data_IF_101772461475
#
_entry.id   IF_101772461475
#
_cell.length_a   1.000
_cell.length_b   1.000
_cell.length_c   1.000
_cell.angle_alpha   90.00
_cell.angle_beta   90.00
_cell.angle_gamma   90.00
#
_symmetry.space_group_name_H-M   'P 1'
#
loop_
_entity.id
_entity.type
_entity.pdbx_description
1 polymer ?
#
# COMPACT_ATOMS: atom_id res chain seq x y z
N UNK A 1 -35.27 -10.55 -26.25
CA UNK A 1 -34.29 -9.54 -25.61
C UNK A 1 -34.16 -8.54 -26.28
N UNK A 2 -34.52 -7.38 -26.51
CA UNK A 2 -33.79 -6.14 -27.35
C UNK A 2 -32.44 -5.58 -27.26
N UNK A 3 -31.88 -5.24 -28.35
CA UNK A 3 -30.70 -5.30 -28.38
C UNK A 3 -30.29 -3.87 -27.38
N UNK A 4 -31.32 -2.92 -27.17
CA UNK A 4 -30.78 -2.42 -25.93
C UNK A 4 -30.54 -2.86 -24.33
N UNK A 5 -31.27 -3.67 -24.27
CA UNK A 5 -31.08 -4.61 -23.25
C UNK A 5 -29.39 -5.58 -22.73
N UNK A 6 -28.97 -6.01 -24.01
CA UNK A 6 -27.52 -6.15 -24.07
C UNK A 6 -26.65 -5.51 -24.15
N UNK A 7 -26.92 -3.62 -24.47
CA UNK A 7 -25.83 -2.77 -24.35
C UNK A 7 -26.17 -2.55 -23.39
N UNK A 8 -27.24 -2.21 -22.65
CA UNK A 8 -27.09 -1.65 -20.60
C UNK A 8 -25.96 -2.77 -20.43
N UNK A 9 -26.50 -4.16 -20.13
CA UNK A 9 -25.78 -5.13 -19.60
C UNK A 9 -24.20 -5.26 -19.58
N UNK A 10 -24.21 -4.79 -20.58
CA UNK A 10 -22.36 -4.43 -20.97
C UNK A 10 -21.99 -3.26 -20.47
N UNK A 11 -22.62 -2.71 -21.23
CA UNK A 11 -21.86 -1.15 -19.54
C UNK A 11 -21.97 -1.32 -18.29
N UNK A 12 -23.29 -2.20 -17.71
CA UNK A 12 -22.63 -2.31 -15.94
C UNK A 12 -21.35 -3.31 -15.81
N UNK A 13 -21.33 -4.14 -17.13
CA UNK A 13 -20.09 -4.69 -16.56
C UNK A 13 -18.67 -4.26 -16.85
N UNK A 14 -18.86 -3.19 -17.41
CA UNK A 14 -17.67 -2.30 -17.55
C UNK A 14 -17.33 -1.23 -16.48
N UNK A 15 -17.97 -0.96 -16.25
CA UNK A 15 -18.26 -0.39 -14.64
C UNK A 15 -17.11 -0.82 -13.36
N UNK A 16 -17.50 -1.87 -12.98
CA UNK A 16 -16.97 -2.68 -11.52
C UNK A 16 -15.42 -2.27 -11.53
N UNK A 17 -14.54 -2.13 -12.70
CA UNK A 17 -13.33 -1.94 -12.45
C UNK A 17 -12.21 -0.77 -11.19
N UNK A 18 -13.33 0.35 -11.03
CA UNK A 18 -12.59 1.46 -10.78
C UNK A 18 -13.04 2.01 -9.20
N UNK A 19 -13.41 1.11 -8.33
CA UNK A 19 -13.98 1.44 -7.03
C UNK A 19 -13.58 1.68 -5.71
N UNK A 20 -11.73 1.84 -5.58
CA UNK A 20 -11.44 2.22 -4.49
C UNK A 20 -11.91 3.63 -4.59
N UNK A 21 -12.45 4.73 -3.49
CA UNK A 21 -12.34 5.65 -3.38
C UNK A 21 -11.57 6.22 -3.48
N UNK A 22 -11.32 7.74 -3.73
CA UNK A 22 -9.75 8.21 -3.84
C UNK A 22 -9.36 8.11 -2.30
N UNK A 23 -8.01 7.87 -1.75
CA UNK A 23 -7.72 8.26 -0.43
C UNK A 23 -7.38 9.47 -0.32
N UNK A 24 -8.01 10.28 0.54
CA UNK A 24 -8.05 11.96 1.01
C UNK A 24 -6.70 12.16 1.24
N UNK A 25 -5.77 11.13 1.91
CA UNK A 25 -4.62 10.87 2.25
C UNK A 25 -3.64 10.00 2.60
N UNK A 26 -2.67 9.65 1.45
CA UNK A 26 -1.99 8.85 1.51
C UNK A 26 -0.89 8.29 2.26
N UNK A 27 -0.31 9.72 2.84
CA UNK A 27 0.52 9.91 3.66
C UNK A 27 -0.21 9.30 4.83
N UNK A 28 -1.44 9.71 5.19
CA UNK A 28 -2.11 9.20 6.68
C UNK A 28 -2.19 8.24 6.67
N UNK A 29 -2.91 7.52 5.84
CA UNK A 29 -3.46 5.95 5.74
C UNK A 29 -2.46 5.15 6.07
N UNK A 30 -0.84 5.66 5.31
CA UNK A 30 0.19 5.06 5.16
C UNK A 30 0.57 4.78 6.80
N UNK A 31 0.58 5.71 7.42
CA UNK A 31 1.34 6.00 8.83
C UNK A 31 0.64 5.28 9.62
N UNK A 32 -0.81 5.04 9.85
CA UNK A 32 -1.96 4.53 10.55
C UNK A 32 -1.38 3.18 10.43
N UNK A 33 -1.24 2.57 9.17
CA UNK A 33 -1.02 1.15 9.16
C UNK A 33 0.15 0.28 9.34
N UNK A 34 1.14 1.26 9.08
CA UNK A 34 2.57 1.00 9.32
C UNK A 34 3.38 1.27 10.69
N UNK A 35 4.46 1.00 11.13
CA UNK A 35 4.96 0.77 12.36
C UNK A 35 7.00 0.56 12.22
N UNK A 36 7.35 1.42 12.63
CA UNK A 36 9.12 0.93 12.64
C UNK A 36 9.52 -0.21 12.96
N UNK A 37 10.32 -1.04 11.73
CA UNK A 37 10.53 -2.38 11.85
C UNK A 37 12.05 -2.48 12.54
N UNK A 38 11.69 -3.33 13.79
CA UNK A 38 12.95 -3.52 14.97
C UNK A 38 12.94 -4.59 15.20
N UNK A 39 13.97 -5.33 14.14
CA UNK A 39 14.11 -6.96 14.13
C UNK A 39 15.41 -6.80 15.38
N UNK A 40 15.43 -8.16 16.12
CA UNK A 40 16.96 -8.18 17.19
C UNK A 40 17.67 -8.35 16.23
N UNK A 41 18.95 -8.16 17.07
CA UNK A 41 20.12 -8.32 16.42
C UNK A 41 20.81 -9.61 15.52
N UNK A 42 19.63 -10.96 16.32
CA UNK A 42 19.99 -11.75 15.93
C UNK A 42 19.37 -12.40 14.30
N UNK A 43 17.86 -11.66 14.04
CA UNK A 43 17.09 -11.92 13.11
C UNK A 43 18.04 -10.39 12.44
N UNK A 44 18.42 -9.39 12.60
CA UNK A 44 19.02 -8.44 11.10
C UNK A 44 20.13 -9.00 10.92
N UNK A 45 21.33 -9.45 11.41
CA UNK A 45 22.22 -10.68 11.24
C UNK A 45 21.85 -11.43 10.42
N UNK A 46 20.88 -12.27 10.09
CA UNK A 46 20.43 -13.51 9.31
C UNK A 46 19.72 -12.76 7.80
N UNK A 47 19.43 -11.52 7.99
CA UNK A 47 18.66 -10.73 6.72
C UNK A 47 20.00 -10.68 5.65
N UNK A 48 19.28 -11.08 3.97
CA UNK A 48 20.27 -10.33 3.40
C UNK A 48 20.11 -9.59 2.88
N UNK A 49 20.96 -8.97 1.86
CA UNK A 49 20.80 -7.79 1.12
C UNK A 49 20.02 -7.15 0.70
N UNK A 50 18.92 -7.80 0.22
CA UNK A 50 17.69 -6.67 -0.39
C UNK A 50 16.74 -6.68 0.74
N UNK A 51 16.81 -7.83 2.29
CA UNK A 51 15.80 -7.23 2.94
C UNK A 51 16.23 -6.63 3.98
N UNK A 52 17.42 -6.03 4.04
CA UNK A 52 17.73 -4.87 4.49
C UNK A 52 17.47 -3.47 3.77
N UNK A 53 17.89 -3.82 2.67
CA UNK A 53 17.42 -2.13 1.70
C UNK A 53 15.97 -2.14 2.02
N UNK A 54 14.81 -2.93 1.56
CA UNK A 54 13.69 -3.14 2.00
C UNK A 54 13.19 -2.46 3.26
N UNK A 55 13.91 -2.73 4.71
CA UNK A 55 13.65 -2.61 5.84
C UNK A 55 14.01 -1.02 5.98
N UNK A 56 15.43 -0.62 5.21
CA UNK A 56 16.05 0.84 5.51
C UNK A 56 14.86 1.81 4.35
N UNK A 57 14.61 1.44 3.37
CA UNK A 57 13.52 1.88 2.69
C UNK A 57 12.37 1.93 3.17
N UNK A 58 11.52 1.03 4.02
CA UNK A 58 10.13 1.30 4.95
C UNK A 58 10.84 2.06 5.89
N UNK A 59 11.75 2.41 7.04
CA UNK A 59 11.79 2.68 8.11
C UNK A 59 12.22 4.66 7.54
N UNK A 60 12.87 4.87 6.32
CA UNK A 60 13.47 5.81 6.05
C UNK A 60 12.26 6.52 5.04
N UNK A 61 10.92 6.17 4.89
CA UNK A 61 9.47 6.65 4.51
C UNK A 61 8.76 6.59 5.91
N UNK A 62 9.05 6.52 7.05
CA UNK A 62 8.17 6.33 7.83
C UNK A 62 8.70 7.46 8.92
N UNK A 63 10.66 7.64 8.56
CA UNK A 63 11.33 9.20 9.32
C UNK A 63 10.59 10.44 9.13
N UNK A 64 10.64 9.95 7.32
CA UNK A 64 10.08 11.52 6.56
C UNK A 64 8.40 11.98 6.69
N UNK A 65 7.86 10.52 6.81
CA UNK A 65 6.50 11.00 6.72
C UNK A 65 5.75 10.84 7.98
N UNK A 66 6.08 9.93 9.04
CA UNK A 66 5.70 9.63 10.17
C UNK A 66 6.14 10.23 11.35
N UNK A 67 7.30 10.76 11.28
CA UNK A 67 8.00 11.23 12.43
C UNK A 67 8.84 10.60 13.31
N UNK A 68 8.91 9.25 12.65
CA UNK A 68 9.74 8.06 13.52
C UNK A 68 11.01 8.36 13.75
N UNK A 69 11.55 7.78 14.51
CA UNK A 69 12.94 8.60 15.12
C UNK A 69 13.51 6.68 14.92
N UNK A 70 15.18 6.97 14.53
CA UNK A 70 15.69 6.02 13.86
C UNK A 70 16.30 5.28 15.71
#
# INVERSE_FOLDING_TARGET
MGTAVRVLLLCLMLAGCATSAPVSDPRKVWCDNNKPMRPSAAVFAAMTRPELDDMNSHNALGVRWCGWKP
#
